data_IF_844746680723
#
_entry.id   IF_844746680723
#
_cell.length_a   1.000
_cell.length_b   1.000
_cell.length_c   1.000
_cell.angle_alpha   90.00
_cell.angle_beta   90.00
_cell.angle_gamma   90.00
#
_symmetry.space_group_name_H-M   'P 1'
#
loop_
_entity.id
_entity.type
_entity.pdbx_description
1 polymer ?
#
# COMPACT_ATOMS: atom_id res chain seq x y z
N UNK A 1 1.28 -11.98 8.76
CA UNK A 1 0.81 -10.38 9.49
C UNK A 1 1.34 -10.62 11.19
N UNK A 2 1.91 -9.69 11.15
CA UNK A 2 2.42 -9.44 12.43
C UNK A 2 2.22 -7.82 13.08
N UNK A 3 1.56 -7.32 14.10
CA UNK A 3 1.77 -6.17 14.41
C UNK A 3 1.75 -5.94 16.05
N UNK A 4 2.46 -4.84 16.06
CA UNK A 4 1.82 -4.09 17.78
C UNK A 4 1.89 -2.65 17.39
N UNK A 5 1.20 -2.85 18.95
CA UNK A 5 0.57 -0.62 18.98
C UNK A 5 1.58 -0.24 19.81
N UNK A 6 2.10 1.28 19.43
CA UNK A 6 3.02 1.88 20.00
C UNK A 6 2.40 3.35 20.65
N UNK A 7 1.37 3.80 21.53
CA UNK A 7 1.38 4.85 21.18
C UNK A 7 -0.28 5.04 20.72
N UNK A 8 -0.04 6.09 19.57
CA UNK A 8 -0.94 6.15 18.75
C UNK A 8 -0.61 5.93 16.99
N UNK A 9 0.11 4.86 17.23
CA UNK A 9 1.01 4.28 16.38
C UNK A 9 1.15 2.72 16.17
N UNK A 10 0.89 1.91 14.81
CA UNK A 10 1.07 0.87 14.75
C UNK A 10 2.20 0.45 13.58
N UNK A 11 3.05 -0.55 14.51
CA UNK A 11 3.99 -1.13 13.47
C UNK A 11 3.50 -2.57 12.75
N UNK A 12 3.47 -2.67 11.49
CA UNK A 12 2.70 -3.88 10.88
C UNK A 12 3.76 -4.34 9.57
N UNK A 13 4.31 -5.61 10.24
CA UNK A 13 4.67 -6.72 9.67
C UNK A 13 4.19 -7.62 8.27
N UNK A 14 3.86 -7.61 7.13
CA UNK A 14 3.74 -8.64 6.33
C UNK A 14 4.64 -9.73 6.08
N UNK A 15 3.99 -10.42 5.88
CA UNK A 15 4.76 -11.86 6.00
C UNK A 15 4.89 -11.96 3.95
N UNK A 16 5.74 -13.03 3.58
CA UNK A 16 5.74 -12.87 2.55
C UNK A 16 4.55 -14.03 1.50
N UNK A 17 4.56 -12.55 0.41
CA UNK A 17 3.24 -13.17 -0.41
C UNK A 17 1.86 -12.82 0.40
N UNK A 18 2.10 -11.82 1.01
CA UNK A 18 0.95 -11.17 1.57
C UNK A 18 0.77 -9.77 0.65
N UNK A 19 -0.50 -9.73 -0.01
CA UNK A 19 -1.19 -8.81 -0.61
C UNK A 19 -0.87 -7.46 0.46
N UNK A 20 -0.54 -6.22 -0.03
CA UNK A 20 -0.45 -4.80 0.79
C UNK A 20 -1.79 -4.86 1.81
N UNK A 21 -2.75 -4.20 -0.06
CA UNK A 21 -4.24 -4.32 0.24
C UNK A 21 -4.93 -4.48 1.14
N UNK A 22 -5.00 -6.08 0.73
CA UNK A 22 -5.88 -6.76 1.44
C UNK A 22 -5.51 -7.09 2.75
N UNK A 23 -4.44 -6.87 3.37
CA UNK A 23 -3.86 -7.11 4.99
C UNK A 23 -4.15 -5.93 5.42
N UNK A 24 -3.93 -4.94 4.81
CA UNK A 24 -4.41 -3.42 5.38
C UNK A 24 -5.31 -3.60 5.63
N UNK A 25 -6.53 -3.59 5.27
CA UNK A 25 -8.19 -4.27 5.04
C UNK A 25 -8.25 -4.95 7.05
N UNK A 26 -7.37 -5.99 6.41
CA UNK A 26 -8.05 -6.65 7.52
C UNK A 26 -7.65 -5.65 8.95
N UNK A 27 -6.41 -5.97 9.00
CA UNK A 27 -5.71 -4.82 9.63
C UNK A 27 -6.11 -3.66 10.51
N UNK A 28 -7.19 -3.15 9.02
CA UNK A 28 -7.75 -1.88 9.71
C UNK A 28 -9.11 -2.09 10.63
N UNK A 29 -10.14 -3.29 9.55
CA UNK A 29 -10.87 -3.70 10.49
C UNK A 29 -10.99 -4.14 11.69
N UNK A 30 -9.82 -5.44 11.51
CA UNK A 30 -9.69 -5.82 13.21
C UNK A 30 -9.75 -4.64 14.26
N UNK A 31 -8.89 -3.72 14.04
CA UNK A 31 -8.28 -2.68 14.53
C UNK A 31 -9.23 -1.75 14.91
N UNK A 32 -10.24 -1.53 13.99
CA UNK A 32 -11.06 -0.87 14.07
C UNK A 32 -10.53 0.88 13.65
N UNK A 33 -9.33 0.89 13.05
CA UNK A 33 -9.10 1.98 12.46
C UNK A 33 -9.42 2.93 11.43
N UNK A 34 -10.06 3.88 11.17
CA UNK A 34 -10.87 4.18 10.37
C UNK A 34 -10.17 5.51 9.82
N UNK A 35 -9.11 6.40 10.30
CA UNK A 35 -8.68 7.44 9.64
C UNK A 35 -7.14 7.31 10.31
N UNK A 36 -6.29 6.76 9.36
CA UNK A 36 -4.59 6.71 9.49
C UNK A 36 -3.91 7.36 8.31
N UNK A 37 -2.47 8.00 8.69
CA UNK A 37 -1.51 7.59 7.75
C UNK A 37 -1.01 6.44 7.72
N UNK A 38 0.01 6.16 6.54
CA UNK A 38 0.66 5.13 6.17
C UNK A 38 1.54 5.28 5.47
N UNK A 39 2.94 4.87 6.07
CA UNK A 39 4.38 4.90 5.27
C UNK A 39 4.76 3.28 5.49
N UNK A 40 5.61 2.90 4.43
CA UNK A 40 6.00 1.43 4.27
C UNK A 40 7.61 1.64 3.87
N UNK A 41 8.09 0.32 3.82
CA UNK A 41 9.35 -0.08 2.86
C UNK A 41 8.83 -1.89 2.84
N UNK A 42 10.05 -1.85 1.80
CA UNK A 42 10.30 -3.44 1.80
C UNK A 42 10.28 -3.47 -0.06
N UNK A 43 9.96 -5.34 0.21
CA UNK A 43 10.28 -5.91 -1.28
C UNK A 43 9.07 -5.79 -1.98
N UNK A 44 8.87 -6.39 -3.27
CA UNK A 44 7.77 -6.79 -4.19
C UNK A 44 8.17 -7.52 -5.36
N UNK A 45 7.24 -8.16 -5.81
CA UNK A 45 7.61 -9.40 -6.76
C UNK A 45 6.16 -8.94 -7.84
N UNK A 46 5.37 -8.63 -7.67
CA UNK A 46 4.44 -8.56 -8.27
C UNK A 46 2.99 -7.57 -7.96
N UNK A 47 3.20 -6.36 -8.88
CA UNK A 47 2.32 -5.23 -8.05
C UNK A 47 2.02 -4.23 -9.52
N UNK A 48 0.68 -4.05 -9.21
CA UNK A 48 -0.04 -3.16 -10.47
C UNK A 48 0.20 -1.41 -9.37
N UNK A 49 0.58 -0.84 -10.81
CA UNK A 49 0.44 0.37 -9.91
C UNK A 49 0.10 1.59 -11.45
N UNK A 50 -0.35 2.65 -11.31
CA UNK A 50 -0.92 3.52 -12.21
C UNK A 50 -1.38 4.98 -11.82
N UNK A 51 -1.64 5.98 -13.14
CA UNK A 51 -2.03 7.14 -12.85
C UNK A 51 -3.35 7.13 -13.81
N UNK A 52 -4.29 8.06 -12.72
CA UNK A 52 -5.44 8.69 -13.79
C UNK A 52 -5.13 9.76 -14.13
N UNK A 53 -5.13 9.85 -15.28
CA UNK A 53 -5.56 10.89 -16.69
C UNK A 53 -6.53 11.68 -16.50
N UNK A 54 -6.64 12.55 -15.86
CA UNK A 54 -8.03 13.28 -15.75
C UNK A 54 -8.71 14.11 -16.86
N UNK A 55 -7.63 14.01 -17.93
CA UNK A 55 -8.12 14.54 -19.13
C UNK A 55 -9.24 13.64 -19.96
N UNK A 56 -8.68 12.59 -20.07
CA UNK A 56 -9.40 11.23 -21.10
C UNK A 56 -10.55 10.54 -20.02
N UNK A 57 -10.49 10.95 -18.40
CA UNK A 57 -10.95 10.77 -17.28
C UNK A 57 -11.09 8.74 -16.90
N UNK A 58 -9.60 8.65 -17.02
CA UNK A 58 -9.38 7.00 -17.26
C UNK A 58 -8.34 7.10 -16.55
N UNK A 59 -7.67 5.58 -16.20
CA UNK A 59 -7.20 4.99 -15.17
C UNK A 59 -5.95 4.38 -15.72
N UNK A 60 -4.78 4.68 -16.18
CA UNK A 60 -3.84 3.73 -16.55
C UNK A 60 -3.12 2.62 -15.66
N UNK A 61 -3.04 1.51 -15.43
CA UNK A 61 -2.10 0.59 -14.64
C UNK A 61 -1.18 -0.11 -15.90
N UNK A 62 -0.13 -0.24 -14.81
CA UNK A 62 0.67 -1.30 -15.66
C UNK A 62 1.30 -2.32 -14.13
N UNK A 63 1.28 -3.16 -14.45
CA UNK A 63 1.70 -4.63 -13.94
C UNK A 63 3.21 -4.90 -14.40
N UNK A 64 3.70 -5.09 -13.04
CA UNK A 64 5.15 -5.41 -13.08
C UNK A 64 5.36 -6.38 -12.30
N UNK A 65 6.36 -7.34 -12.84
CA UNK A 65 6.10 -9.03 -11.80
C UNK A 65 8.30 -8.56 -12.16
N UNK A 66 8.82 -9.16 -10.83
CA UNK A 66 10.62 -8.99 -10.66
C UNK A 66 10.81 -8.94 -9.28
N UNK A 67 11.59 -8.80 -9.51
CA UNK A 67 12.40 -8.35 -7.84
C UNK A 67 12.74 -6.82 -8.26
N UNK A 68 11.74 -6.04 -7.15
CA UNK A 68 12.00 -4.28 -7.13
C UNK A 68 11.96 -4.39 -5.44
N UNK A 69 12.39 -3.27 -4.75
CA UNK A 69 12.27 -2.97 -3.92
C UNK A 69 11.16 -1.56 -3.64
N UNK A 70 9.93 -1.09 -2.60
CA UNK A 70 9.88 -0.34 -2.48
C UNK A 70 10.63 0.98 -2.18
N UNK A 71 10.88 2.01 -3.25
CA UNK A 71 11.58 3.52 -2.66
C UNK A 71 10.34 3.83 -1.41
N UNK A 72 9.67 4.16 -2.24
CA UNK A 72 8.24 4.99 -1.35
C UNK A 72 6.90 4.05 -1.16
N UNK A 73 6.35 4.25 -0.51
CA UNK A 73 5.53 3.89 -0.29
C UNK A 73 4.46 4.96 0.78
N UNK A 74 3.53 5.34 0.30
CA UNK A 74 2.86 6.87 1.49
C UNK A 74 1.36 7.28 1.26
N UNK A 75 0.19 7.52 2.36
CA UNK A 75 -1.03 7.32 1.58
C UNK A 75 -1.58 7.33 3.15
N UNK A 76 -3.40 6.98 2.96
CA UNK A 76 -3.71 6.85 3.85
C UNK A 76 -4.70 5.44 3.77
N UNK A 77 -5.37 5.49 5.35
CA UNK A 77 -6.46 5.05 5.44
C UNK A 77 -7.53 5.59 5.70
N UNK A 78 -8.57 5.65 5.04
CA UNK A 78 -9.93 6.03 5.70
C UNK A 78 -11.23 5.46 5.22
N UNK A 79 -12.34 6.19 5.34
CA UNK A 79 -13.68 4.71 4.97
C UNK A 79 -14.33 6.17 3.81
N UNK A 80 -15.22 5.37 2.82
CA UNK A 80 -15.69 6.08 1.61
C UNK A 80 -17.06 5.28 2.20
N UNK A 81 -17.99 5.84 2.44
CA UNK A 81 -19.53 5.10 2.21
C UNK A 81 -19.89 4.68 3.94
N UNK A 82 -19.34 4.71 4.69
CA UNK A 82 -18.96 3.97 5.98
C UNK A 82 -17.55 2.20 5.46
N UNK A 83 -16.98 2.50 4.49
CA UNK A 83 -16.52 1.21 4.42
C UNK A 83 -14.74 1.55 4.41
N UNK A 84 -14.10 0.60 4.50
CA UNK A 84 -13.02 0.53 4.43
C UNK A 84 -12.15 1.23 3.02
N UNK A 85 -11.60 2.44 2.94
CA UNK A 85 -10.72 3.03 1.81
C UNK A 85 -9.54 3.28 2.01
N UNK A 86 -8.60 2.88 1.16
CA UNK A 86 -7.28 2.91 1.18
C UNK A 86 -6.66 3.59 0.02
N UNK A 87 -5.49 4.40 0.20
CA UNK A 87 -5.15 5.68 -0.99
C UNK A 87 -3.72 5.22 -0.48
N UNK A 88 -2.86 4.88 -1.50
CA UNK A 88 -1.28 4.73 -1.52
C UNK A 88 -0.96 5.33 -2.79
N UNK A 89 0.11 5.88 -2.90
CA UNK A 89 0.97 5.83 -3.69
C UNK A 89 2.68 5.16 -3.84
N UNK A 90 2.71 4.43 -4.53
CA UNK A 90 4.07 3.74 -4.39
C UNK A 90 5.22 4.05 -5.90
N UNK A 91 6.61 4.26 -5.71
CA UNK A 91 7.45 4.25 -6.57
C UNK A 91 8.13 3.00 -6.16
N UNK A 92 8.53 1.67 -7.17
CA UNK A 92 9.75 1.09 -6.63
C UNK A 92 10.63 1.19 -7.51
N UNK A 93 12.02 0.54 -7.46
CA UNK A 93 13.01 0.65 -7.69
C UNK A 93 13.25 -0.53 -8.50
N UNK A 94 13.93 -1.24 -9.51
CA UNK A 94 14.53 -2.21 -10.04
C UNK A 94 15.70 -2.73 -9.73
N UNK A 95 16.25 -3.70 -10.08
CA UNK A 95 17.71 -4.39 -9.75
C UNK A 95 19.13 -3.53 -10.26
N UNK A 96 18.63 -2.54 -11.08
CA UNK A 96 18.86 -1.82 -11.31
C UNK A 96 19.89 -0.59 -10.44
N UNK A 97 18.31 -0.34 -9.94
CA UNK A 97 18.47 1.08 -8.85
C UNK A 97 17.65 1.70 -10.12
N UNK A 98 16.77 1.58 -10.92
CA UNK A 98 16.03 2.98 -11.15
C UNK A 98 14.77 2.43 -11.09
N UNK A 99 13.95 3.80 -10.67
CA UNK A 99 12.62 3.78 -10.33
C UNK A 99 11.61 4.32 -11.33
#
# INVERSE_FOLDING_TARGET
MEYRKFGDAYIVRLDRDEEILAQLKIFAEKEQVKLASVTALGAVKDFTIGVFDTSAKAYHSNRFQGVYEIVSLVGTINTKDGDFYCHLHMCAGDQEGRA
#
